data_IF_627227350352
#
_entry.id   IF_627227350352
#
_cell.length_a   1.000
_cell.length_b   1.000
_cell.length_c   1.000
_cell.angle_alpha   90.00
_cell.angle_beta   90.00
_cell.angle_gamma   90.00
#
_symmetry.space_group_name_H-M   'P 1'
#
loop_
_entity.id
_entity.type
_entity.pdbx_description
1 polymer ?
#
# COMPACT_ATOMS: atom_id res chain seq x y z
N UNK A 1 -14.01 -2.40 15.14
CA UNK A 1 -13.26 -2.71 13.78
C UNK A 1 -12.16 -2.05 14.03
N UNK A 2 -11.10 -2.62 14.07
CA UNK A 2 -9.78 -2.28 13.98
C UNK A 2 -9.01 -1.18 12.97
N UNK A 3 -8.19 -0.06 13.43
CA UNK A 3 -7.77 0.62 12.16
C UNK A 3 -6.70 0.20 11.81
N UNK A 4 -6.26 -0.63 10.99
CA UNK A 4 -4.90 -1.70 10.40
C UNK A 4 -3.86 -0.72 10.20
N UNK A 5 -2.76 -0.84 11.19
CA UNK A 5 -1.47 -0.07 10.76
C UNK A 5 -0.80 -0.66 9.37
N UNK A 6 -0.50 0.55 8.39
CA UNK A 6 0.50 -0.08 7.35
C UNK A 6 1.87 0.51 7.10
N UNK A 7 2.68 0.43 6.80
CA UNK A 7 3.77 1.00 6.36
C UNK A 7 4.08 1.13 5.17
N UNK A 8 5.09 2.46 4.59
CA UNK A 8 5.93 2.44 3.69
C UNK A 8 7.08 1.53 2.91
N UNK A 9 7.06 1.08 1.80
CA UNK A 9 7.85 0.10 1.66
C UNK A 9 7.56 -1.11 1.79
N UNK A 10 6.61 -1.52 2.32
CA UNK A 10 6.04 -2.92 2.84
C UNK A 10 6.42 -3.51 1.49
N UNK A 11 5.75 -3.37 0.14
CA UNK A 11 6.08 -4.30 -0.88
C UNK A 11 7.20 -4.13 -1.67
N UNK A 12 8.14 -3.56 -1.55
CA UNK A 12 9.40 -3.61 -2.13
C UNK A 12 9.55 -5.10 -2.75
N UNK A 13 9.43 -5.83 -2.04
CA UNK A 13 9.59 -7.13 -2.96
C UNK A 13 8.90 -7.23 -4.56
N UNK A 14 7.41 -7.45 -4.18
CA UNK A 14 6.24 -7.66 -4.86
C UNK A 14 6.29 -6.62 -6.17
N UNK A 15 6.61 -5.15 -5.95
CA UNK A 15 6.72 -4.11 -6.91
C UNK A 15 7.79 -4.63 -7.49
N UNK A 16 8.86 -5.07 -7.46
CA UNK A 16 10.13 -5.10 -8.57
C UNK A 16 10.07 -6.38 -9.02
N UNK A 17 8.81 -7.01 -9.15
CA UNK A 17 8.12 -7.97 -9.79
C UNK A 17 7.18 -7.29 -10.81
N UNK A 18 6.77 -6.02 -10.68
CA UNK A 18 5.72 -5.41 -11.56
C UNK A 18 6.44 -5.28 -12.95
N UNK A 19 7.34 -5.17 -13.19
CA UNK A 19 8.06 -5.34 -14.30
C UNK A 19 7.91 -6.27 -15.50
N UNK A 20 8.08 -7.29 -14.63
CA UNK A 20 7.94 -8.90 -15.41
C UNK A 20 6.19 -9.18 -15.47
N UNK A 21 5.44 -8.57 -14.61
CA UNK A 21 3.89 -9.05 -14.76
C UNK A 21 3.31 -8.23 -15.41
N UNK A 22 3.70 -7.30 -15.96
CA UNK A 22 3.32 -6.09 -16.78
C UNK A 22 3.54 -6.47 -18.01
N UNK A 23 4.49 -7.05 -18.54
CA UNK A 23 5.21 -7.66 -19.77
C UNK A 23 3.69 -8.09 -20.98
N UNK A 24 4.27 -7.36 -21.87
CA UNK A 24 2.67 -7.47 -22.82
C UNK A 24 1.62 -7.06 -22.53
N UNK A 25 1.16 -5.99 -21.79
CA UNK A 25 -0.01 -5.52 -21.66
C UNK A 25 0.14 -4.19 -22.04
N UNK A 26 -1.17 -3.95 -22.46
CA UNK A 26 -1.25 -2.03 -22.95
C UNK A 26 -1.78 -1.35 -21.75
N UNK A 27 -2.72 -2.22 -21.27
CA UNK A 27 -3.35 -1.73 -20.07
C UNK A 27 -3.20 -2.92 -18.70
N UNK A 28 -3.14 -2.35 -17.54
CA UNK A 28 -3.06 -3.42 -16.08
C UNK A 28 -4.08 -2.57 -15.31
N UNK A 29 -5.16 -3.59 -14.62
CA UNK A 29 -5.69 -3.35 -13.82
C UNK A 29 -5.44 -3.80 -12.58
N UNK A 30 -5.36 -3.10 -11.51
CA UNK A 30 -5.27 -3.86 -9.97
C UNK A 30 -6.30 -4.01 -9.00
N UNK A 31 -6.51 -4.71 -7.97
CA UNK A 31 -7.11 -4.13 -7.21
C UNK A 31 -6.02 -4.51 -5.81
N UNK A 32 -6.60 -3.50 -5.19
CA UNK A 32 -6.22 -3.25 -3.31
C UNK A 32 -7.04 -3.54 -2.42
N UNK A 33 -7.27 -4.94 -1.49
CA UNK A 33 -7.96 -5.06 -0.58
C UNK A 33 -7.17 -4.78 0.56
N UNK A 34 -7.81 -4.34 1.23
CA UNK A 34 -7.03 -3.72 2.79
C UNK A 34 -6.08 -2.68 2.63
N UNK A 35 -5.85 -1.53 1.81
CA UNK A 35 -4.96 -0.57 1.73
C UNK A 35 -4.26 -0.16 3.42
N UNK A 36 -5.54 0.00 3.94
CA UNK A 36 -5.51 0.34 5.97
C UNK A 36 -4.59 1.62 5.79
N UNK A 37 -4.36 2.26 7.02
CA UNK A 37 -3.79 3.54 7.27
C UNK A 37 -2.36 3.38 7.81
N UNK A 38 -1.91 4.35 7.59
CA UNK A 38 -0.03 4.24 8.37
C UNK A 38 -0.75 5.93 9.04
N UNK A 39 -0.05 6.00 10.24
CA UNK A 39 0.40 7.71 10.79
C UNK A 39 2.23 6.76 10.79
N UNK A 40 1.77 8.28 9.62
CA UNK A 40 4.05 8.76 10.18
C UNK A 40 4.61 9.08 11.32
N UNK A 41 5.10 8.61 11.65
CA UNK A 41 6.27 8.35 12.63
C UNK A 41 6.21 9.74 13.61
N UNK A 42 6.79 10.94 12.87
CA UNK A 42 6.81 11.92 13.05
C UNK A 42 5.57 12.35 13.55
N UNK A 43 4.17 12.35 13.14
CA UNK A 43 2.98 12.36 13.59
C UNK A 43 3.01 11.83 15.26
N UNK A 44 3.39 10.51 14.78
CA UNK A 44 2.65 10.30 16.13
C UNK A 44 4.09 10.45 17.11
N UNK A 45 4.90 10.76 17.35
CA UNK A 45 5.91 11.18 18.21
C UNK A 45 5.10 12.55 18.88
N UNK A 46 4.80 13.38 17.65
CA UNK A 46 3.77 14.72 18.52
C UNK A 46 2.64 14.27 18.99
N UNK A 47 2.04 13.93 18.45
CA UNK A 47 0.44 13.32 19.12
C UNK A 47 0.82 12.62 20.65
N UNK A 48 1.93 12.35 20.89
CA UNK A 48 1.93 11.92 21.97
C UNK A 48 2.78 13.07 23.01
N UNK A 49 3.06 14.15 22.76
CA UNK A 49 4.07 15.25 23.41
C UNK A 49 3.51 16.15 23.41
N UNK A 50 2.40 16.57 22.49
CA UNK A 50 1.80 18.26 22.73
C UNK A 50 0.45 18.10 22.93
N UNK A 51 -0.24 17.02 21.93
CA UNK A 51 -1.63 18.08 21.81
C UNK A 51 -2.67 17.45 22.06
N UNK A 52 -2.42 15.80 22.59
CA UNK A 52 -3.49 14.85 23.33
C UNK A 52 -4.92 14.52 22.17
N UNK A 53 -4.22 14.65 20.96
CA UNK A 53 -4.83 14.20 20.29
C UNK A 53 -5.47 12.92 20.33
N UNK A 54 -6.63 12.63 20.54
CA UNK A 54 -7.34 11.67 20.48
C UNK A 54 -6.66 10.54 18.85
N UNK A 55 -6.73 9.65 19.11
CA UNK A 55 -6.30 8.88 17.66
C UNK A 55 -7.27 8.77 16.55
N UNK A 56 -8.40 9.35 17.03
CA UNK A 56 -9.54 9.75 16.25
C UNK A 56 -8.86 10.97 15.08
N UNK A 57 -8.54 11.64 15.50
CA UNK A 57 -7.88 13.64 15.62
C UNK A 57 -6.86 13.38 14.43
N UNK A 58 -5.81 12.37 14.64
CA UNK A 58 -4.78 12.38 14.36
C UNK A 58 -4.72 12.15 12.42
N UNK A 59 -3.76 12.67 11.82
CA UNK A 59 -3.78 12.65 10.59
C UNK A 59 -3.36 11.42 10.32
N UNK A 60 -4.34 10.62 9.42
CA UNK A 60 -4.03 9.26 8.67
C UNK A 60 -3.75 9.33 7.18
N UNK A 61 -2.77 8.83 6.99
CA UNK A 61 -2.28 8.12 4.97
C UNK A 61 -2.47 6.50 4.80
N UNK A 62 -2.52 6.89 3.89
CA UNK A 62 -2.54 5.55 2.56
C UNK A 62 -1.20 5.54 1.98
N UNK A 63 -0.49 4.73 1.90
CA UNK A 63 1.12 4.53 1.16
C UNK A 63 0.92 3.38 0.13
N UNK A 64 0.21 2.84 0.25
CA UNK A 64 0.22 1.67 -0.70
C UNK A 64 -0.22 1.51 -2.10
N UNK A 65 -1.61 2.14 -2.16
CA UNK A 65 -1.64 2.09 -3.53
C UNK A 65 -1.14 3.41 -4.41
N UNK A 66 -0.29 4.78 -3.86
CA UNK A 66 0.51 5.30 -4.50
C UNK A 66 2.18 5.11 -5.03
N UNK A 67 2.23 4.06 -4.08
CA UNK A 67 3.31 3.15 -4.43
C UNK A 67 3.27 1.93 -5.27
N UNK A 68 2.17 1.51 -5.63
CA UNK A 68 1.53 0.88 -6.70
C UNK A 68 1.92 1.66 -7.95
N UNK A 69 0.85 2.66 -8.06
CA UNK A 69 0.67 4.06 -9.01
C UNK A 69 2.26 4.66 -9.35
N UNK A 70 2.87 4.62 -8.81
CA UNK A 70 4.50 5.46 -9.07
C UNK A 70 5.03 4.46 -9.67
N UNK A 71 5.17 2.76 -9.18
CA UNK A 71 5.57 1.56 -9.93
C UNK A 71 5.26 1.57 -11.46
N UNK A 72 3.37 1.34 -11.74
CA UNK A 72 3.55 1.45 -12.86
C UNK A 72 3.37 2.08 -14.03
N UNK A 73 3.49 3.80 -13.23
CA UNK A 73 3.78 4.81 -13.83
C UNK A 73 5.30 4.79 -14.10
N UNK A 74 6.02 4.28 -13.55
CA UNK A 74 7.46 3.94 -14.06
C UNK A 74 7.59 3.05 -15.20
N UNK A 75 6.74 2.09 -15.13
CA UNK A 75 6.83 1.27 -16.19
C UNK A 75 6.37 1.59 -17.51
N UNK A 76 5.86 2.42 -17.15
CA UNK A 76 4.81 3.40 -18.75
C UNK A 76 3.84 2.77 -18.93
N UNK A 77 2.93 1.83 -18.05
CA UNK A 77 2.04 1.08 -18.61
C UNK A 77 0.60 1.91 -18.30
N UNK A 78 -0.78 1.65 -19.43
CA UNK A 78 -2.00 2.41 -18.52
C UNK A 78 -2.77 1.26 -17.61
N UNK A 79 -2.66 2.17 -16.99
CA UNK A 79 -3.17 1.57 -15.49
C UNK A 79 -4.49 2.19 -14.55
N UNK A 80 -5.38 1.03 -14.01
CA UNK A 80 -6.22 1.76 -13.04
C UNK A 80 -6.05 0.75 -11.49
N UNK A 81 -6.05 1.31 -10.99
CA UNK A 81 -5.94 0.56 -9.20
C UNK A 81 -7.31 0.87 -8.67
N UNK A 82 -8.22 -0.23 -8.55
CA UNK A 82 -9.44 -0.46 -7.76
C UNK A 82 -9.13 -0.80 -6.17
N UNK A 83 -9.00 0.40 -5.15
CA UNK A 83 -9.13 -0.26 -3.81
C UNK A 83 -10.27 -0.48 -2.78
N UNK A 84 -10.46 -1.50 -2.14
CA UNK A 84 -11.29 -2.06 -1.20
C UNK A 84 -10.98 -2.06 -0.05
N UNK A 85 -11.58 -1.55 1.12
CA UNK A 85 -11.98 -1.26 2.08
C UNK A 85 -13.12 -1.44 3.19
N UNK A 86 -13.69 -2.56 3.73
CA UNK A 86 -14.70 -2.10 4.44
C UNK A 86 -14.76 -1.00 5.66
N UNK A 87 -13.46 -0.05 5.68
CA UNK A 87 -13.36 0.76 6.56
C UNK A 87 -13.78 1.52 6.56
N UNK A 88 -14.72 2.83 6.73
CA UNK A 88 -14.87 3.99 6.57
C UNK A 88 -13.46 5.03 6.92
N UNK A 89 -13.05 4.80 7.89
CA UNK A 89 -12.00 5.82 7.93
C UNK A 89 -10.84 5.60 7.04
N UNK A 90 -10.58 4.40 6.61
CA UNK A 90 -9.97 3.87 5.33
C UNK A 90 -10.01 4.65 4.03
N UNK A 91 -10.98 4.78 3.79
CA UNK A 91 -12.11 5.14 2.62
C UNK A 91 -12.56 6.46 2.63
N UNK A 92 -12.38 7.24 3.34
CA UNK A 92 -11.99 8.91 3.48
C UNK A 92 -11.13 9.11 3.41
N UNK A 93 -10.08 8.46 4.07
CA UNK A 93 -8.77 9.02 3.87
C UNK A 93 -8.26 9.20 2.94
N UNK A 94 -8.56 7.97 1.81
CA UNK A 94 -7.80 7.73 0.42
C UNK A 94 -8.67 8.81 0.00
N UNK A 95 -9.80 8.95 -0.08
CA UNK A 95 -10.90 10.39 -0.61
C UNK A 95 -10.63 11.70 -0.77
N UNK A 96 -9.76 12.05 0.49
CA UNK A 96 -9.40 13.09 1.20
C UNK A 96 -7.81 13.23 0.80
N UNK A 97 -6.99 12.46 0.62
CA UNK A 97 -5.74 12.72 0.78
C UNK A 97 -5.21 13.29 -0.54
N UNK A 98 -4.68 14.46 -0.59
CA UNK A 98 -4.16 14.95 -1.48
C UNK A 98 -2.50 15.02 -1.38
N UNK A 99 -1.81 14.76 -0.29
CA UNK A 99 -0.57 14.74 0.02
C UNK A 99 0.22 13.00 0.79
N UNK A 100 1.54 13.21 0.41
CA UNK A 100 1.81 12.26 0.96
C UNK A 100 3.05 12.64 1.85
N UNK A 101 3.47 12.15 3.20
CA UNK A 101 3.92 12.19 4.05
C UNK A 101 5.34 11.78 4.01
N UNK A 102 6.45 11.24 3.50
CA UNK A 102 7.47 10.66 3.55
C UNK A 102 8.68 10.36 4.39
N UNK A 103 9.37 9.79 5.64
CA UNK A 103 9.70 9.66 6.43
C UNK A 103 10.59 9.06 6.84
N UNK A 104 12.47 9.73 7.27
CA UNK A 104 13.28 8.62 6.71
C UNK A 104 14.17 8.73 8.53
N UNK A 105 14.61 7.51 9.31
CA UNK A 105 14.74 7.64 10.70
C UNK A 105 16.10 6.98 10.34
N UNK A 106 17.19 7.81 10.04
CA UNK A 106 18.36 7.06 9.77
C UNK A 106 19.28 6.18 10.59
N UNK A 107 18.44 6.18 11.96
CA UNK A 107 19.27 5.00 13.29
C UNK A 107 18.75 4.00 13.26
N UNK A 108 17.59 3.68 12.62
CA UNK A 108 17.14 2.55 12.85
C UNK A 108 17.54 1.75 11.42
N UNK A 109 18.45 1.00 11.90
CA UNK A 109 18.91 -0.11 10.52
C UNK A 109 17.73 -1.34 10.82
N UNK A 110 17.03 -1.12 11.49
CA UNK A 110 15.41 -1.98 11.53
C UNK A 110 14.34 -1.63 10.94
N UNK A 111 14.19 -0.20 10.78
CA UNK A 111 12.77 0.46 10.25
C UNK A 111 12.07 0.11 9.26
N UNK A 112 11.31 -0.33 9.26
CA UNK A 112 9.84 -0.31 8.28
C UNK A 112 10.14 0.45 7.30
N UNK A 113 10.87 1.79 6.92
CA UNK A 113 10.85 3.34 6.88
C UNK A 113 12.19 3.29 5.56
N UNK A 114 11.67 3.40 4.64
CA UNK A 114 12.89 3.20 3.45
C UNK A 114 14.36 4.13 3.33
N UNK A 115 15.20 4.01 3.01
CA UNK A 115 16.30 4.80 3.11
C UNK A 115 16.00 6.15 2.17
N UNK A 116 16.72 6.75 2.47
CA UNK A 116 16.91 8.35 1.54
C UNK A 116 16.41 7.97 0.40
N UNK A 117 17.49 7.64 -0.57
CA UNK A 117 17.44 6.79 -2.16
C UNK A 117 16.05 6.89 -2.50
N UNK A 118 15.47 5.50 -1.88
CA UNK A 118 14.40 4.69 -2.29
C UNK A 118 13.75 6.60 -2.12
N UNK A 119 13.48 6.95 -1.00
CA UNK A 119 13.01 8.16 -0.91
C UNK A 119 12.84 9.45 -1.99
N UNK A 120 14.19 9.23 -2.40
CA UNK A 120 14.29 10.52 -3.06
C UNK A 120 14.42 10.09 -4.59
N UNK A 121 14.53 8.82 -4.88
CA UNK A 121 13.39 8.09 -6.67
C UNK A 121 12.03 8.15 -6.27
N UNK A 122 11.56 8.10 -5.21
CA UNK A 122 9.55 8.31 -5.20
C UNK A 122 8.83 9.71 -6.05
N UNK A 123 8.24 9.57 -6.83
CA UNK A 123 7.87 10.60 -7.20
C UNK A 123 9.24 11.74 -8.09
N UNK A 124 9.88 11.35 -8.81
CA UNK A 124 11.17 12.55 -8.63
C UNK A 124 10.31 14.04 -9.67
N UNK A 125 9.37 13.86 -10.38
CA UNK A 125 8.73 14.80 -10.77
C UNK A 125 8.17 15.55 -9.49
N UNK A 126 7.72 15.44 -8.22
CA UNK A 126 6.88 16.17 -7.21
C UNK A 126 7.58 17.57 -6.66
N UNK A 127 7.33 18.61 -6.40
CA UNK A 127 7.37 19.19 -5.69
C UNK A 127 7.84 18.85 -4.05
N UNK A 128 8.91 18.71 -3.40
CA UNK A 128 9.29 18.04 -2.32
C UNK A 128 8.77 19.65 -1.43
N UNK A 129 8.66 19.50 -0.17
CA UNK A 129 8.08 20.64 0.77
C UNK A 129 9.02 19.78 2.45
N UNK A 130 9.73 20.27 2.25
CA UNK A 130 10.41 19.77 3.75
C UNK A 130 9.68 20.04 4.79
N UNK A 131 9.22 18.55 5.75
CA UNK A 131 8.67 19.24 7.03
C UNK A 131 8.80 20.61 7.81
N UNK A 132 8.00 21.05 8.49
CA UNK A 132 7.99 22.44 9.07
C UNK A 132 9.55 22.32 10.15
N UNK A 133 10.12 23.16 9.66
CA UNK A 133 11.21 22.97 10.58
C UNK A 133 11.39 23.70 11.72
N UNK A 134 10.13 24.40 11.80
CA UNK A 134 9.54 25.26 13.18
C UNK A 134 9.78 24.25 14.27
N UNK A 135 8.69 23.11 13.65
CA UNK A 135 8.26 22.02 14.43
C UNK A 135 9.24 20.84 14.65
N UNK A 136 10.15 21.03 14.10
CA UNK A 136 11.20 20.08 14.01
C UNK A 136 12.26 20.70 14.73
N UNK A 137 12.60 21.76 15.07
CA UNK A 137 13.63 22.27 15.87
C UNK A 137 13.23 22.68 17.13
N UNK A 138 11.63 22.72 17.72
CA UNK A 138 11.20 22.63 18.29
C UNK A 138 10.97 21.50 19.75
N UNK A 139 11.04 20.01 19.24
CA UNK A 139 11.18 18.68 19.57
C UNK A 139 12.94 17.89 19.02
N UNK A 140 13.55 18.64 18.59
CA UNK A 140 14.51 17.99 18.13
C UNK A 140 15.25 16.64 19.83
N UNK A 141 14.66 17.56 20.95
CA UNK A 141 15.59 16.43 22.07
C UNK A 141 14.60 15.37 22.29
N UNK A 142 13.40 15.42 21.52
CA UNK A 142 12.26 13.87 21.56
C UNK A 142 13.15 13.14 20.18
N UNK A 143 13.59 13.84 18.84
CA UNK A 143 13.99 13.32 17.77
C UNK A 143 15.04 12.89 17.96
N UNK A 144 15.75 11.42 18.63
CA UNK A 144 16.67 11.29 18.79
C UNK A 144 17.68 11.09 17.98
N UNK A 145 17.47 11.05 16.81
CA UNK A 145 18.01 11.10 15.71
C UNK A 145 17.80 12.36 14.40
N UNK A 146 18.49 12.61 13.45
CA UNK A 146 18.55 13.31 12.11
C UNK A 146 17.23 13.22 11.67
N UNK A 147 16.18 13.75 11.83
CA UNK A 147 15.12 13.58 10.75
C UNK A 147 15.21 14.13 9.55
N UNK A 148 15.13 13.07 8.36
CA UNK A 148 14.64 13.69 6.93
C UNK A 148 13.36 13.38 6.57
N UNK A 149 12.37 14.44 6.05
CA UNK A 149 11.11 13.87 5.62
C UNK A 149 10.51 14.80 4.73
N UNK A 150 9.75 14.49 3.57
CA UNK A 150 9.21 15.27 3.01
C UNK A 150 7.87 15.06 3.00
N UNK A 151 6.35 16.36 2.44
CA UNK A 151 5.57 16.31 1.76
C UNK A 151 5.62 16.53 0.73
N UNK A 152 4.74 15.24 -0.15
CA UNK A 152 4.75 15.26 -1.61
C UNK A 152 3.09 15.73 -1.72
N UNK A 153 2.83 16.90 -2.61
CA UNK A 153 1.81 16.63 -3.44
C UNK A 153 1.67 15.41 -4.49
N UNK A 154 0.37 14.98 -4.30
CA UNK A 154 0.16 13.73 -5.42
C UNK A 154 0.12 14.14 -6.28
N UNK A 155 0.81 13.51 -7.76
CA UNK A 155 0.19 13.93 -8.76
C UNK A 155 -1.04 13.74 -9.51
N UNK A 156 -1.95 14.84 -9.77
CA UNK A 156 -3.17 14.51 -9.73
C UNK A 156 -3.82 13.47 -11.07
N UNK A 157 -3.03 13.48 -12.06
CA UNK A 157 -2.90 12.57 -13.11
C UNK A 157 -3.20 10.84 -12.36
N UNK A 158 -2.54 10.55 -11.59
CA UNK A 158 -2.13 9.39 -10.02
C UNK A 158 -3.85 9.16 -9.70
N UNK A 159 -4.00 10.06 -8.98
CA UNK A 159 -5.52 10.14 -7.91
C UNK A 159 -6.72 9.44 -9.37
N UNK A 160 -6.71 10.23 -10.20
CA UNK A 160 -7.85 10.11 -11.47
C UNK A 160 -7.77 8.66 -11.79
N UNK A 161 -6.63 7.69 -11.56
CA UNK A 161 -6.47 6.40 -12.09
C UNK A 161 -6.88 5.09 -10.67
N UNK A 162 -6.86 6.41 -9.40
CA UNK A 162 -7.28 5.66 -8.04
C UNK A 162 -8.74 5.20 -7.33
N UNK A 163 -9.54 4.16 -7.93
CA UNK A 163 -10.89 4.41 -7.31
C UNK A 163 -11.02 3.76 -6.09
N UNK A 164 -12.28 4.21 -5.54
CA UNK A 164 -12.20 4.03 -3.61
C UNK A 164 -13.71 3.31 -3.64
N UNK A 165 -13.75 2.20 -3.26
CA UNK A 165 -15.00 1.28 -2.80
C UNK A 165 -15.03 1.13 -1.44
N UNK A 166 -15.97 1.13 -0.89
CA UNK A 166 -16.24 0.52 1.17
C UNK A 166 -17.49 -0.33 0.61
N UNK A 167 -16.70 -1.48 0.59
CA UNK A 167 -17.28 -2.90 0.52
C UNK A 167 -16.15 -4.03 1.04
N UNK A 168 -16.96 -5.29 1.23
CA UNK A 168 -16.56 -6.37 1.84
C UNK A 168 -15.99 -7.36 1.38
N UNK A 169 -15.50 -8.61 2.19
CA UNK A 169 -14.86 -9.39 1.22
C UNK A 169 -15.42 -10.47 0.25
N UNK A 170 -16.89 -10.02 -0.04
CA UNK A 170 -17.58 -10.27 -1.54
C UNK A 170 -17.16 -9.42 -2.52
N UNK A 171 -17.00 -8.23 -2.88
CA UNK A 171 -16.28 -7.54 -3.97
C UNK A 171 -15.58 -8.21 -4.73
N UNK A 172 -14.37 -9.14 -4.60
CA UNK A 172 -13.64 -9.74 -5.94
C UNK A 172 -14.87 -10.62 -6.71
N UNK A 173 -15.79 -11.14 -5.74
CA UNK A 173 -16.55 -12.52 -5.87
C UNK A 173 -17.99 -11.84 -7.09
N UNK A 174 -18.35 -10.00 -7.43
CA UNK A 174 -19.02 -9.44 -8.25
C UNK A 174 -18.00 -9.56 -9.60
N UNK A 175 -16.69 -8.70 -9.05
CA UNK A 175 -15.57 -8.62 -10.10
C UNK A 175 -15.02 -9.42 -10.70
N UNK A 176 -15.24 -10.81 -10.89
CA UNK A 176 -14.68 -12.10 -11.57
C UNK A 176 -14.44 -11.50 -12.86
N UNK A 177 -12.81 -11.96 -13.45
CA UNK A 177 -12.08 -12.28 -14.60
C UNK A 177 -11.53 -10.77 -15.22
N UNK A 178 -11.54 -9.66 -13.84
CA UNK A 178 -11.02 -7.99 -14.39
C UNK A 178 -10.22 -7.45 -14.36
N UNK A 179 -8.99 -8.61 -13.12
CA UNK A 179 -8.16 -7.74 -12.48
C UNK A 179 -6.61 -8.57 -12.71
N UNK A 180 -5.68 -7.72 -13.83
CA UNK A 180 -4.47 -8.53 -14.01
C UNK A 180 -3.57 -9.04 -12.45
N UNK A 181 -3.89 -7.73 -11.52
CA UNK A 181 -2.78 -8.37 -10.15
C UNK A 181 -4.20 -7.51 -9.37
N UNK A 182 -4.16 -8.50 -7.73
CA UNK A 182 -4.44 -8.14 -6.94
C UNK A 182 -3.71 -8.36 -5.61
N UNK A 183 -3.73 -7.26 -4.59
CA UNK A 183 -3.15 -7.21 -3.60
C UNK A 183 -3.86 -7.34 -2.14
N UNK A 184 -3.64 -8.54 -1.62
CA UNK A 184 -4.45 -8.57 -0.35
C UNK A 184 -2.81 -9.02 0.53
N UNK A 185 -2.81 -8.31 0.96
CA UNK A 185 -1.78 -8.28 2.07
C UNK A 185 -2.02 -8.01 3.78
N UNK A 186 -1.87 -8.76 4.17
CA UNK A 186 -2.44 -8.57 6.01
C UNK A 186 -4.02 -8.80 6.41
N UNK A 187 -4.34 -8.63 5.59
CA UNK A 187 -6.30 -8.76 5.60
C UNK A 187 -6.58 -9.95 6.08
N UNK A 188 -5.59 -11.29 5.50
CA UNK A 188 -5.71 -12.26 5.55
C UNK A 188 -5.83 -13.09 7.30
N UNK A 189 -5.17 -12.38 7.88
CA UNK A 189 -4.74 -12.38 9.16
C UNK A 189 -6.11 -12.29 10.44
N UNK A 190 -6.65 -11.18 9.75
CA UNK A 190 -7.70 -10.44 10.98
C UNK A 190 -8.73 -11.71 11.35
N UNK A 191 -8.87 -12.55 9.67
CA UNK A 191 -10.37 -13.18 9.55
C UNK A 191 -9.51 -14.60 9.81
N UNK A 192 -10.26 -15.68 10.16
CA UNK A 192 -10.17 -17.01 9.88
C UNK A 192 -9.92 -17.50 8.64
N UNK A 193 -9.23 -16.95 7.48
CA UNK A 193 -9.54 -16.72 6.10
C UNK A 193 -9.65 -18.08 5.77
N UNK A 194 -10.48 -18.85 5.87
CA UNK A 194 -10.60 -20.60 5.05
C UNK A 194 -10.06 -20.47 3.39
N UNK A 195 -9.42 -21.52 3.17
CA UNK A 195 -9.00 -21.85 1.80
C UNK A 195 -10.02 -21.41 0.58
N UNK A 196 -11.02 -21.20 0.72
CA UNK A 196 -12.45 -21.01 0.07
C UNK A 196 -11.83 -19.58 -0.16
N UNK A 197 -11.97 -18.52 0.64
CA UNK A 197 -11.45 -17.12 0.17
C UNK A 197 -10.30 -16.54 -0.40
N UNK A 198 -9.02 -17.87 -0.47
CA UNK A 198 -7.94 -17.79 -1.94
C UNK A 198 -8.87 -17.98 -3.10
N UNK A 199 -10.02 -18.84 -2.77
CA UNK A 199 -10.44 -18.87 -4.80
C UNK A 199 -11.52 -17.65 -4.86
N UNK A 200 -11.73 -16.98 -4.10
CA UNK A 200 -12.31 -15.32 -4.34
C UNK A 200 -11.53 -14.58 -4.88
N UNK A 201 -10.16 -14.14 -4.67
CA UNK A 201 -9.91 -13.61 -4.49
C UNK A 201 -8.92 -13.99 -6.70
N UNK A 202 -8.55 -15.41 -6.30
CA UNK A 202 -8.67 -15.77 -7.81
C UNK A 202 -9.79 -15.63 -8.64
N UNK A 203 -10.48 -16.08 -8.47
CA UNK A 203 -12.16 -15.27 -9.43
C UNK A 203 -11.92 -13.87 -10.12
N UNK A 204 -11.47 -13.16 -9.18
CA UNK A 204 -11.16 -12.27 -9.46
C UNK A 204 -10.29 -11.51 -10.67
N UNK A 205 -9.38 -12.93 -10.81
CA UNK A 205 -8.21 -12.71 -11.72
C UNK A 205 -8.59 -12.50 -13.14
N UNK A 206 -8.15 -12.21 -14.03
CA UNK A 206 -7.86 -12.92 -15.34
C UNK A 206 -7.07 -13.99 -15.22
N UNK A 207 -7.40 -15.00 -16.67
CA UNK A 207 -6.19 -16.31 -16.71
C UNK A 207 -5.11 -15.17 -17.28
N UNK A 208 -3.66 -16.18 -16.03
CA UNK A 208 -2.85 -15.26 -16.12
C UNK A 208 -2.29 -13.94 -15.42
N UNK A 209 -3.43 -13.71 -14.62
CA UNK A 209 -3.37 -12.72 -13.48
C UNK A 209 -3.22 -13.15 -12.31
N UNK A 210 -2.54 -12.05 -11.42
CA UNK A 210 -1.48 -12.52 -10.28
C UNK A 210 -1.86 -11.95 -8.85
N UNK A 211 -1.75 -12.78 -7.63
CA UNK A 211 -2.59 -12.61 -6.53
C UNK A 211 -1.09 -12.82 -5.73
N UNK A 212 -0.74 -11.37 -4.64
CA UNK A 212 0.02 -10.84 -3.80
C UNK A 212 -0.87 -11.56 -2.54
N UNK A 213 -0.53 -12.50 -1.59
CA UNK A 213 -1.27 -13.13 -0.77
C UNK A 213 -0.33 -13.44 0.50
N UNK A 214 -0.62 -12.84 2.06
CA UNK A 214 -0.20 -13.56 3.05
C UNK A 214 -0.80 -14.14 3.79
N UNK A 215 -0.60 -15.61 3.45
CA UNK A 215 -1.11 -16.34 4.49
C UNK A 215 0.32 -17.42 4.95
N UNK A 216 0.75 -17.82 5.87
CA UNK A 216 2.07 -17.90 6.13
C UNK A 216 2.64 -19.21 5.61
N UNK A 217 1.46 -20.06 4.83
CA UNK A 217 1.83 -21.35 4.55
C UNK A 217 1.05 -21.31 3.25
N UNK A 218 1.92 -21.55 2.01
CA UNK A 218 1.31 -21.73 0.87
C UNK A 218 0.17 -22.83 0.65
N UNK A 219 -0.67 -22.28 0.05
CA UNK A 219 -1.96 -23.22 -0.15
C UNK A 219 -2.21 -23.99 -1.62
N UNK A 220 -2.56 -25.19 -1.79
CA UNK A 220 -2.78 -25.46 -2.92
C UNK A 220 -4.35 -25.44 -3.35
N UNK A 221 -4.17 -24.38 -4.42
CA UNK A 221 -5.94 -23.98 -4.46
C UNK A 221 -5.59 -24.65 -6.56
N UNK A 222 -7.11 -25.21 -6.61
CA UNK A 222 -7.59 -25.49 -7.82
C UNK A 222 -7.18 -24.65 -8.75
N UNK A 223 -6.77 -24.46 -10.11
CA UNK A 223 -6.88 -23.13 -10.86
C UNK A 223 -5.78 -22.19 -10.33
N UNK A 224 -5.22 -22.02 -9.36
CA UNK A 224 -3.81 -21.44 -9.40
C UNK A 224 -2.48 -21.97 -9.27
N UNK A 225 -1.52 -21.45 -10.03
CA UNK A 225 0.21 -21.88 -9.44
C UNK A 225 0.44 -20.81 -8.56
N UNK A 226 1.70 -21.54 -7.78
CA UNK A 226 2.08 -20.44 -6.29
C UNK A 226 3.77 -20.47 -7.01
N UNK A 227 4.39 -19.44 -6.76
CA UNK A 227 5.73 -18.94 -6.71
C UNK A 227 6.03 -18.67 -5.37
N UNK A 228 6.67 -19.46 -4.41
CA UNK A 228 7.40 -19.32 -3.17
C UNK A 228 8.57 -17.62 -3.91
N UNK A 229 8.48 -16.53 -3.03
CA UNK A 229 9.36 -15.21 -2.84
C UNK A 229 9.83 -14.77 -2.03
N UNK A 230 9.62 -15.62 -0.57
CA UNK A 230 10.18 -15.21 0.41
C UNK A 230 9.58 -16.63 1.97
N UNK A 231 10.25 -16.34 2.73
CA UNK A 231 9.65 -17.58 3.97
C UNK A 231 8.28 -17.18 4.12
N UNK A 232 7.65 -16.10 3.59
CA UNK A 232 5.66 -15.95 3.74
C UNK A 232 5.49 -15.01 2.82
N UNK A 233 5.67 -14.81 1.45
CA UNK A 233 5.61 -14.32 0.54
C UNK A 233 5.77 -15.53 -0.08
N UNK A 234 4.08 -15.26 -0.93
CA UNK A 234 3.42 -16.33 -2.18
C UNK A 234 3.16 -15.18 -3.21
N UNK A 235 3.30 -15.64 -4.65
CA UNK A 235 2.71 -15.27 -5.45
C UNK A 235 1.44 -16.17 -6.35
N UNK A 236 0.71 -15.89 -6.10
CA UNK A 236 -0.41 -16.80 -6.96
C UNK A 236 -0.25 -16.19 -8.38
N UNK A 237 -0.82 -17.69 -9.32
CA UNK A 237 -0.90 -17.30 -10.74
C UNK A 237 -1.96 -17.84 -11.37
N UNK A 238 -3.54 -17.46 -11.64
CA UNK A 238 -4.49 -17.72 -12.40
C UNK A 238 -4.34 -18.51 -13.30
N UNK A 239 -4.79 -19.84 -13.30
CA UNK A 239 -4.32 -20.99 -14.51
C UNK A 239 -5.39 -21.59 -15.04
N UNK A 240 -6.21 -21.31 -14.57
CA UNK A 240 -7.93 -21.52 -14.95
C UNK A 240 -8.97 -20.80 -14.52
#
# INVERSE_FOLDING_TARGET
MFVTATHFGRHATELSLLKELVNGKDTFRVLDFGPGLSQPQYYHELLRKEIELSSKQAPKFCWEPYEIANALQQIGVDYRIDLVDPNDLVTDALRKQDKLILEHHPRRKESYYPTKEYYQGFFPSCQRQPLDEKIYDKYQDAFQASFEGAIINLPQGIREKIHIYEDDLDFPAIHKGQYDLVFCWNVACYTRFPEEKVSLFANALNIGGNLFFDIGTPTETKGLSCRVLGQDNFLYTRTS
#
